data_IF_368933970574
#
_entry.id   IF_368933970574
#
_cell.length_a   1.000
_cell.length_b   1.000
_cell.length_c   1.000
_cell.angle_alpha   90.00
_cell.angle_beta   90.00
_cell.angle_gamma   90.00
#
_symmetry.space_group_name_H-M   'P 1'
#
loop_
_entity.id
_entity.type
_entity.pdbx_description
1 polymer ?
#
# COMPACT_ATOMS: atom_id res chain seq x y z
N UNK A 1 8.10 -8.87 -11.28
CA UNK A 1 7.52 -8.84 -12.79
C UNK A 1 8.13 -9.76 -13.77
N UNK A 2 8.14 -10.67 -14.62
CA UNK A 2 8.55 -11.44 -15.91
C UNK A 2 10.18 -10.41 -16.15
N UNK A 3 10.94 -10.97 -16.47
CA UNK A 3 12.26 -10.12 -17.44
C UNK A 3 11.62 -10.26 -19.02
N UNK A 4 12.26 -9.14 -19.43
CA UNK A 4 11.96 -8.68 -20.96
C UNK A 4 13.74 -9.03 -21.59
N UNK A 5 13.79 -9.45 -22.87
CA UNK A 5 15.17 -9.47 -23.40
C UNK A 5 14.78 -9.11 -24.91
N UNK A 6 15.65 -7.91 -25.83
CA UNK A 6 14.89 -7.62 -26.66
C UNK A 6 16.33 -8.36 -27.88
N UNK A 7 15.89 -8.64 -28.50
CA UNK A 7 16.88 -9.61 -29.98
C UNK A 7 16.79 -8.54 -31.26
N UNK A 8 17.19 -8.83 -32.13
CA UNK A 8 17.19 -8.11 -33.43
C UNK A 8 17.86 -9.30 -34.26
N UNK A 9 16.37 -9.95 -34.63
CA UNK A 9 16.59 -11.35 -35.79
C UNK A 9 16.36 -10.72 -36.96
N UNK A 10 17.49 -11.25 -38.07
CA UNK A 10 17.47 -11.27 -39.25
C UNK A 10 16.24 -11.86 -40.02
N UNK A 11 15.34 -10.79 -41.00
CA UNK A 11 14.76 -11.56 -41.78
C UNK A 11 15.34 -11.73 -42.57
N UNK A 12 15.46 -13.16 -43.16
CA UNK A 12 15.80 -13.65 -44.30
C UNK A 12 14.52 -13.88 -45.49
N UNK A 13 14.52 -12.82 -46.41
CA UNK A 13 14.00 -13.04 -47.49
C UNK A 13 13.83 -14.27 -48.20
N UNK A 14 13.55 -15.15 -48.85
CA UNK A 14 14.09 -16.23 -49.71
C UNK A 14 13.84 -15.73 -51.18
N UNK A 15 13.63 -14.28 -51.71
CA UNK A 15 13.52 -14.36 -53.26
C UNK A 15 14.07 -13.06 -53.72
N UNK A 16 15.19 -13.53 -53.54
CA UNK A 16 15.62 -11.73 -54.39
C UNK A 16 17.11 -13.24 -55.32
N UNK A 17 16.77 -13.22 -56.88
CA UNK A 17 17.69 -13.80 -57.53
C UNK A 17 18.30 -12.58 -58.41
N UNK A 18 19.41 -12.17 -57.41
CA UNK A 18 20.37 -11.18 -58.01
C UNK A 18 20.13 -10.07 -57.60
N UNK A 19 21.42 -9.33 -57.27
CA UNK A 19 21.99 -7.92 -57.11
C UNK A 19 22.33 -7.39 -55.64
N UNK A 20 23.52 -7.18 -55.91
CA UNK A 20 23.95 -6.22 -55.09
C UNK A 20 23.48 -5.04 -53.84
N UNK A 21 23.27 -5.28 -52.69
CA UNK A 21 22.53 -4.39 -51.91
C UNK A 21 21.53 -4.50 -50.81
N UNK A 22 21.25 -5.57 -50.56
CA UNK A 22 20.14 -6.06 -49.57
C UNK A 22 21.13 -5.44 -48.12
N UNK A 23 20.50 -4.32 -48.02
CA UNK A 23 20.22 -3.98 -46.15
C UNK A 23 19.69 -5.00 -45.52
N UNK A 24 20.52 -5.96 -44.54
CA UNK A 24 20.03 -6.53 -43.17
C UNK A 24 19.17 -6.01 -42.88
N UNK A 25 18.35 -6.31 -43.12
CA UNK A 25 16.70 -6.41 -42.42
C UNK A 25 16.40 -7.11 -40.72
N UNK A 26 16.54 -6.22 -40.02
CA UNK A 26 16.20 -7.41 -38.56
C UNK A 26 14.51 -6.82 -37.99
N UNK A 27 13.96 -8.09 -37.46
CA UNK A 27 12.78 -7.65 -36.88
C UNK A 27 13.19 -7.35 -35.25
N UNK A 28 13.07 -6.44 -34.75
CA UNK A 28 13.15 -6.43 -33.18
C UNK A 28 12.01 -7.58 -32.57
N UNK A 29 12.52 -8.37 -31.63
CA UNK A 29 12.18 -9.71 -31.17
C UNK A 29 12.02 -9.63 -29.69
N UNK A 30 10.70 -8.86 -28.63
CA UNK A 30 10.87 -9.02 -27.58
C UNK A 30 10.14 -10.48 -26.62
N UNK A 31 11.55 -10.78 -26.02
CA UNK A 31 10.81 -12.30 -25.00
C UNK A 31 10.95 -12.03 -23.72
N UNK A 32 9.33 -12.08 -23.08
CA UNK A 32 9.33 -11.99 -21.66
C UNK A 32 9.22 -13.76 -21.19
N UNK A 33 9.44 -13.63 -20.01
CA UNK A 33 9.76 -14.77 -19.51
C UNK A 33 9.13 -14.87 -18.21
N UNK A 34 7.54 -15.06 -17.86
CA UNK A 34 6.93 -14.51 -17.29
C UNK A 34 6.91 -15.76 -15.82
N UNK A 35 6.94 -15.10 -14.49
CA UNK A 35 7.34 -15.86 -13.73
C UNK A 35 6.09 -17.35 -13.48
N UNK A 36 6.57 -18.44 -12.89
CA UNK A 36 5.65 -19.23 -12.47
C UNK A 36 4.23 -18.93 -12.08
N UNK A 37 2.91 -19.40 -12.48
CA UNK A 37 1.99 -18.95 -12.64
C UNK A 37 1.51 -17.62 -12.63
N UNK A 38 2.12 -16.72 -13.43
CA UNK A 38 1.66 -15.36 -13.66
C UNK A 38 1.66 -15.16 -15.47
N UNK A 39 1.85 -16.62 -16.09
CA UNK A 39 1.63 -16.48 -17.54
C UNK A 39 0.34 -15.37 -18.17
N UNK A 40 -0.86 -15.85 -17.63
CA UNK A 40 -2.52 -15.02 -18.19
C UNK A 40 -2.23 -14.01 -17.37
N UNK A 41 -1.89 -13.10 -15.97
CA UNK A 41 -2.07 -12.10 -15.36
C UNK A 41 -1.28 -11.31 -16.44
N UNK A 42 0.14 -11.78 -16.56
CA UNK A 42 0.85 -10.35 -17.23
C UNK A 42 0.23 -10.66 -18.92
N UNK A 43 -0.08 -11.47 -19.37
CA UNK A 43 -0.63 -11.46 -20.75
C UNK A 43 -1.85 -10.18 -20.75
N UNK A 44 -2.69 -10.52 -19.73
CA UNK A 44 -3.54 -9.53 -19.17
C UNK A 44 -3.40 -7.87 -19.04
N UNK A 45 -2.10 -7.91 -18.46
CA UNK A 45 -1.28 -6.34 -18.60
C UNK A 45 -1.00 -6.01 -19.42
N UNK A 46 -0.47 -6.75 -20.78
CA UNK A 46 -0.02 -6.54 -21.62
C UNK A 46 -0.53 -6.64 -22.94
N UNK A 47 -1.99 -7.12 -22.87
CA UNK A 47 -2.69 -7.13 -23.83
C UNK A 47 -3.62 -5.77 -24.85
N UNK A 48 -3.26 -6.15 -26.04
CA UNK A 48 -3.66 -4.64 -26.82
C UNK A 48 -3.19 -3.09 -26.57
N UNK A 49 -2.24 -3.46 -25.99
CA UNK A 49 -1.33 -2.47 -26.20
C UNK A 49 -1.20 -1.33 -24.72
N UNK A 50 -2.12 -0.67 -24.53
CA UNK A 50 -2.85 0.37 -23.56
C UNK A 50 -4.16 0.19 -23.48
N UNK A 51 -4.89 -1.19 -23.84
CA UNK A 51 -6.36 -1.56 -22.32
C UNK A 51 -6.19 -1.46 -21.40
N UNK A 52 -5.23 -2.42 -20.81
CA UNK A 52 -5.33 -2.73 -19.09
C UNK A 52 -4.45 -1.06 -19.03
N UNK A 53 -4.31 -0.14 -19.28
CA UNK A 53 -3.84 1.43 -18.75
C UNK A 53 -4.83 2.36 -19.03
N UNK A 54 -6.06 1.91 -19.87
CA UNK A 54 -7.25 2.84 -19.68
C UNK A 54 -8.07 2.22 -18.39
N UNK A 55 -8.50 0.90 -18.51
CA UNK A 55 -8.94 0.67 -17.45
C UNK A 55 -8.76 1.12 -16.20
N UNK A 56 -7.38 0.95 -15.82
CA UNK A 56 -6.91 0.80 -14.54
C UNK A 56 -6.31 2.14 -14.64
N UNK A 57 -7.05 3.34 -15.12
CA UNK A 57 -6.96 4.96 -15.12
C UNK A 57 -8.80 5.15 -14.18
N UNK A 58 -9.49 4.09 -13.96
CA UNK A 58 -10.73 4.35 -13.87
C UNK A 58 -10.96 3.70 -12.33
N UNK A 59 -9.91 2.56 -12.34
CA UNK A 59 -10.55 2.11 -11.34
C UNK A 59 -9.41 2.34 -9.76
N UNK A 60 -8.76 3.28 -10.01
CA UNK A 60 -7.53 3.86 -9.38
C UNK A 60 -8.32 4.88 -8.39
N UNK A 61 -8.98 5.92 -9.02
CA UNK A 61 -9.81 6.63 -7.84
C UNK A 61 -10.59 5.79 -6.80
N UNK A 62 -10.78 4.68 -6.96
CA UNK A 62 -11.87 3.60 -6.39
C UNK A 62 -10.94 2.68 -5.61
N UNK A 63 -10.08 2.86 -5.16
CA UNK A 63 -8.95 2.47 -4.27
C UNK A 63 -8.46 1.05 -5.34
N UNK A 64 -8.45 0.63 -5.98
CA UNK A 64 -7.95 -0.26 -6.99
C UNK A 64 -6.80 -0.60 -7.99
N UNK A 65 -5.84 -1.19 -8.17
CA UNK A 65 -4.67 -0.88 -8.59
C UNK A 65 -4.13 -2.29 -9.13
N UNK A 66 -3.59 -2.90 -10.47
CA UNK A 66 -3.41 -4.02 -10.73
C UNK A 66 -1.79 -3.58 -10.43
N UNK A 67 -1.08 -4.45 -10.30
CA UNK A 67 0.54 -4.42 -10.51
C UNK A 67 1.15 -5.63 -10.94
N UNK A 68 2.45 -5.80 -11.13
CA UNK A 68 2.85 -6.87 -11.54
C UNK A 68 2.38 -8.84 -10.30
N UNK A 69 2.43 -8.22 -9.25
CA UNK A 69 1.90 -9.12 -8.34
C UNK A 69 0.22 -9.62 -8.73
N UNK A 70 -0.85 -8.87 -9.11
CA UNK A 70 -2.24 -8.89 -9.00
C UNK A 70 -2.90 -7.96 -9.20
N UNK A 71 -4.49 -7.89 -8.71
CA UNK A 71 -5.09 -6.64 -8.48
C UNK A 71 -5.14 -6.69 -6.97
N UNK A 72 -5.21 -5.41 -6.26
CA UNK A 72 -5.24 -4.96 -4.95
C UNK A 72 -6.27 -3.91 -4.58
N UNK A 73 -6.52 -3.74 -3.60
CA UNK A 73 -7.63 -2.58 -3.05
C UNK A 73 -6.16 -1.96 -1.79
N UNK A 74 -6.73 -0.53 -1.82
CA UNK A 74 -5.92 0.30 -0.97
C UNK A 74 -6.54 1.24 0.17
N UNK A 75 -6.03 0.86 1.34
CA UNK A 75 -6.40 1.55 2.52
C UNK A 75 -6.18 2.63 2.35
N UNK A 76 -7.01 3.73 2.08
CA UNK A 76 -7.05 5.02 2.46
C UNK A 76 -6.72 5.58 3.05
N UNK A 77 -6.43 5.35 3.49
CA UNK A 77 -5.64 6.51 5.42
C UNK A 77 -4.10 5.84 5.10
N UNK A 78 -3.70 4.55 4.86
CA UNK A 78 -2.43 4.55 4.80
C UNK A 78 -1.81 4.99 3.06
N UNK A 79 -2.64 4.67 2.32
CA UNK A 79 -2.05 5.26 0.79
C UNK A 79 -0.94 6.35 0.64
N UNK A 80 -1.25 7.81 1.18
CA UNK A 80 -0.22 8.72 1.31
C UNK A 80 0.77 8.55 2.18
N UNK A 81 0.73 7.95 2.92
CA UNK A 81 1.91 7.60 3.87
C UNK A 81 2.87 6.63 3.43
N UNK A 82 2.24 5.62 3.39
CA UNK A 82 2.70 3.89 2.62
C UNK A 82 2.10 3.69 1.46
N UNK A 83 1.97 3.40 0.64
CA UNK A 83 1.66 2.95 -0.56
C UNK A 83 1.83 1.72 -0.66
N UNK A 84 2.84 1.04 -0.07
CA UNK A 84 3.29 -0.49 -0.17
C UNK A 84 2.83 -1.06 0.30
N UNK A 85 2.43 -0.64 1.64
CA UNK A 85 1.86 -1.41 2.92
C UNK A 85 0.55 -1.00 2.72
N UNK A 86 -0.01 0.39 1.90
CA UNK A 86 -1.66 0.18 1.93
C UNK A 86 -2.43 -0.66 0.74
N UNK A 87 -1.65 -1.83 0.42
CA UNK A 87 -2.20 -2.86 -0.83
C UNK A 87 -2.49 -4.03 -0.07
N UNK A 88 -3.76 -4.17 -0.03
CA UNK A 88 -4.34 -6.16 0.19
C UNK A 88 -4.59 -6.57 -1.33
N UNK A 89 -3.90 -7.72 -1.57
CA UNK A 89 -3.94 -8.55 -2.45
C UNK A 89 -5.03 -9.07 -2.20
N UNK A 90 -5.69 -8.87 -4.11
CA UNK A 90 -7.15 -9.78 -4.04
C UNK A 90 -7.02 -10.87 -4.63
N UNK A 91 -6.68 -11.49 -6.10
CA UNK A 91 -6.18 -11.89 -7.16
C UNK A 91 -5.64 -11.41 -8.12
N UNK A 92 -5.02 -12.43 -9.03
CA UNK A 92 -4.14 -12.40 -10.21
C UNK A 92 -4.76 -13.36 -11.05
N UNK A 93 -5.90 -13.95 -11.07
CA UNK A 93 -6.52 -14.77 -12.29
C UNK A 93 -6.87 -13.13 -12.75
N UNK A 94 -6.82 -13.43 -14.00
CA UNK A 94 -7.42 -12.25 -15.14
C UNK A 94 -8.99 -12.03 -15.03
N UNK A 95 -9.48 -13.61 -15.35
CA UNK A 95 -11.01 -13.70 -15.57
C UNK A 95 -11.80 -13.09 -14.64
N UNK A 96 -11.38 -13.48 -13.09
CA UNK A 96 -12.00 -13.09 -11.74
C UNK A 96 -12.07 -11.53 -12.31
N UNK A 97 -10.51 -10.91 -11.98
CA UNK A 97 -10.57 -9.62 -12.49
C UNK A 97 -11.37 -8.72 -13.41
N UNK A 98 -11.64 -8.92 -14.81
CA UNK A 98 -12.39 -8.93 -15.55
C UNK A 98 -13.50 -8.83 -14.77
N UNK A 99 -14.34 -10.50 -14.61
CA UNK A 99 -15.72 -10.08 -14.04
C UNK A 99 -15.85 -9.49 -12.73
N UNK A 100 -14.96 -9.28 -11.93
CA UNK A 100 -15.33 -8.08 -10.72
C UNK A 100 -15.57 -6.85 -11.43
N UNK A 101 -14.90 -6.59 -12.59
CA UNK A 101 -15.07 -5.27 -12.93
C UNK A 101 -15.95 -4.80 -13.65
N UNK A 102 -16.42 -5.97 -13.95
CA UNK A 102 -17.93 -6.13 -15.24
C UNK A 102 -17.39 -5.79 -16.16
N UNK A 103 -16.34 -6.39 -16.76
CA UNK A 103 -16.22 -6.56 -18.05
C UNK A 103 -16.49 -8.03 -18.49
N UNK A 104 -16.99 -7.80 -20.06
CA UNK A 104 -17.49 -8.93 -21.26
C UNK A 104 -16.23 -9.81 -21.07
N UNK A 105 -16.05 -11.16 -20.28
CA UNK A 105 -14.97 -12.06 -20.38
C UNK A 105 -14.60 -12.82 -21.47
N UNK A 106 -16.02 -13.13 -21.77
CA UNK A 106 -16.20 -13.93 -23.38
C UNK A 106 -15.84 -13.02 -24.41
N UNK A 107 -16.43 -11.90 -24.61
CA UNK A 107 -15.67 -10.80 -25.32
C UNK A 107 -14.52 -10.74 -26.04
N UNK A 108 -14.21 -10.51 -24.18
CA UNK A 108 -12.78 -10.31 -24.66
C UNK A 108 -11.66 -11.66 -24.81
N UNK A 109 -11.81 -12.61 -25.01
CA UNK A 109 -11.21 -14.15 -24.97
C UNK A 109 -11.35 -14.29 -26.91
N UNK A 110 -12.53 -13.54 -27.26
CA UNK A 110 -12.84 -13.43 -28.92
C UNK A 110 -11.88 -12.77 -29.46
N UNK A 111 -11.72 -11.73 -28.43
CA UNK A 111 -10.78 -10.56 -29.09
C UNK A 111 -11.74 -9.30 -30.02
N UNK A 112 -10.69 -8.41 -30.04
CA UNK A 112 -11.38 -7.31 -30.74
C UNK A 112 -10.89 -6.96 -32.70
N UNK A 113 -11.71 -6.48 -33.59
CA UNK A 113 -11.15 -5.88 -34.51
C UNK A 113 -10.46 -4.72 -34.93
N UNK A 114 -11.27 -4.03 -34.29
CA UNK A 114 -11.15 -2.68 -33.80
C UNK A 114 -10.91 -1.68 -33.05
N UNK A 115 -10.14 -0.89 -32.97
CA UNK A 115 -9.79 0.09 -31.60
C UNK A 115 -11.14 0.76 -31.14
N UNK A 116 -12.62 1.18 -32.17
CA UNK A 116 -13.66 1.61 -31.33
C UNK A 116 -14.24 0.42 -30.93
N UNK A 117 -14.17 -1.11 -31.28
CA UNK A 117 -14.82 -2.21 -30.15
C UNK A 117 -14.34 -2.21 -28.36
N UNK A 118 -12.62 -2.24 -29.04
CA UNK A 118 -12.13 -2.27 -27.71
C UNK A 118 -12.09 -1.23 -26.59
N UNK A 119 -12.39 0.29 -27.27
CA UNK A 119 -12.78 1.49 -26.61
C UNK A 119 -14.25 0.86 -25.76
N UNK A 120 -15.26 0.19 -26.71
CA UNK A 120 -16.33 0.35 -26.34
C UNK A 120 -16.37 -0.84 -24.85
N UNK A 121 -15.63 -1.83 -25.15
CA UNK A 121 -16.02 -2.92 -24.11
C UNK A 121 -15.08 -2.49 -22.74
N UNK A 122 -13.95 -1.54 -23.03
CA UNK A 122 -13.31 -0.90 -21.98
C UNK A 122 -13.99 -0.06 -21.29
N UNK A 123 -15.34 0.95 -22.11
CA UNK A 123 -15.91 1.65 -21.48
C UNK A 123 -17.35 0.99 -20.46
N UNK A 124 -17.29 0.21 -21.38
CA UNK A 124 -18.85 -0.92 -20.78
C UNK A 124 -18.63 -1.23 -19.04
N UNK A 125 -16.97 -1.54 -18.53
CA UNK A 125 -17.07 -1.56 -17.06
C UNK A 125 -17.99 -0.82 -16.13
N UNK A 126 -18.31 -1.71 -15.07
CA UNK A 126 -19.26 -1.87 -14.34
C UNK A 126 -19.35 -0.13 -13.89
N UNK A 127 -17.73 -0.20 -13.03
CA UNK A 127 -17.36 1.18 -12.58
C UNK A 127 -16.89 2.64 -13.60
N UNK A 128 -16.96 2.07 -15.04
CA UNK A 128 -16.46 3.31 -15.86
C UNK A 128 -17.76 4.55 -15.64
N UNK A 129 -16.88 6.19 -15.34
CA UNK A 129 -17.89 7.04 -15.37
C UNK A 129 -16.80 8.07 -16.27
N UNK A 130 -17.76 8.75 -16.54
CA UNK A 130 -16.89 9.68 -17.71
C UNK A 130 -16.32 11.17 -16.79
N UNK A 131 -16.86 11.42 -16.02
CA UNK A 131 -15.46 12.14 -14.99
C UNK A 131 -14.36 11.62 -14.58
N UNK A 132 -14.50 10.15 -14.69
CA UNK A 132 -13.08 9.49 -14.09
C UNK A 132 -11.74 10.41 -14.97
N UNK A 133 -11.85 11.07 -15.79
CA UNK A 133 -11.19 11.62 -16.55
C UNK A 133 -11.06 13.09 -16.03
N UNK A 134 -11.53 13.41 -15.41
CA UNK A 134 -11.85 14.83 -15.25
C UNK A 134 -10.13 15.81 -14.53
N UNK A 135 -9.52 16.50 -15.19
CA UNK A 135 -8.59 16.96 -14.73
C UNK A 135 -7.71 16.98 -13.53
N UNK A 136 -8.53 17.00 -12.54
CA UNK A 136 -8.63 16.95 -11.64
C UNK A 136 -7.64 15.52 -10.43
N UNK A 137 -8.10 14.26 -11.58
CA UNK A 137 -7.76 12.97 -11.26
C UNK A 137 -6.47 12.35 -11.72
N UNK A 138 -5.64 13.50 -12.55
CA UNK A 138 -4.81 12.83 -13.85
C UNK A 138 -3.42 13.34 -13.12
N UNK A 139 -2.53 11.87 -12.96
CA UNK A 139 -1.36 12.15 -12.41
C UNK A 139 -0.29 12.18 -13.33
N UNK A 140 1.08 12.43 -12.82
CA UNK A 140 2.07 12.89 -14.01
C UNK A 140 2.51 11.93 -14.53
N UNK A 141 2.18 10.34 -14.64
CA UNK A 141 1.82 8.92 -15.24
C UNK A 141 0.97 8.99 -16.25
N UNK A 142 -0.47 9.50 -15.37
CA UNK A 142 -1.46 9.63 -16.93
C UNK A 142 -0.93 10.72 -17.71
N UNK A 143 -0.67 11.89 -17.80
CA UNK A 143 0.24 13.33 -18.22
C UNK A 143 1.13 12.69 -19.46
N UNK A 144 2.44 12.00 -18.98
CA UNK A 144 3.07 10.99 -19.45
C UNK A 144 2.95 9.94 -20.76
N UNK A 145 1.43 9.30 -20.56
CA UNK A 145 1.19 8.09 -21.34
C UNK A 145 0.16 9.21 -21.82
N UNK A 146 -0.76 10.11 -21.96
CA UNK A 146 -1.14 10.89 -22.89
C UNK A 146 -0.57 11.31 -23.96
N UNK A 147 0.94 11.81 -23.33
CA UNK A 147 1.73 12.23 -24.07
C UNK A 147 2.69 11.20 -25.63
N UNK A 148 2.75 10.53 -24.68
CA UNK A 148 3.71 9.11 -25.41
C UNK A 148 2.65 7.77 -26.08
N UNK A 149 1.45 8.21 -25.81
CA UNK A 149 1.05 6.36 -26.69
C UNK A 149 -0.43 7.17 -27.10
N UNK A 150 -0.18 6.99 -28.46
CA UNK A 150 -1.22 7.43 -28.94
C UNK A 150 -2.58 7.00 -28.95
N UNK A 151 -2.90 5.60 -28.51
CA UNK A 151 -4.11 5.15 -28.15
C UNK A 151 -4.45 5.31 -27.07
N UNK A 152 -4.02 4.96 -26.25
CA UNK A 152 -4.55 5.74 -24.46
C UNK A 152 -5.15 7.64 -24.52
N UNK A 153 -4.24 8.17 -25.93
CA UNK A 153 -4.48 9.53 -26.10
C UNK A 153 -5.69 9.56 -26.50
N UNK A 154 -5.71 9.18 -27.67
CA UNK A 154 -7.37 8.90 -28.35
C UNK A 154 -8.35 8.58 -27.70
N UNK A 155 -8.38 7.69 -26.62
CA UNK A 155 -9.28 7.17 -26.01
C UNK A 155 -9.74 8.05 -25.40
N UNK A 156 -9.08 8.92 -24.50
CA UNK A 156 -8.79 9.75 -23.11
C UNK A 156 -9.86 11.39 -23.79
N UNK A 157 -9.06 12.06 -25.03
CA UNK A 157 -9.01 12.68 -25.45
C UNK A 157 -10.19 13.14 -26.21
N UNK A 158 -10.50 12.32 -27.20
CA UNK A 158 -10.87 11.84 -28.55
C UNK A 158 -12.37 10.89 -28.04
N UNK A 159 -12.01 9.93 -27.91
CA UNK A 159 -13.68 8.71 -28.41
C UNK A 159 -14.07 8.63 -26.74
N UNK A 160 -13.74 9.51 -25.85
CA UNK A 160 -15.07 9.51 -24.53
C UNK A 160 -15.80 10.78 -24.54
N UNK A 161 -15.03 12.03 -24.87
CA UNK A 161 -15.97 12.98 -25.19
C UNK A 161 -17.09 12.57 -26.41
N UNK A 162 -16.42 12.30 -27.48
CA UNK A 162 -17.36 11.72 -28.19
C UNK A 162 -18.65 11.16 -27.92
N UNK A 163 -18.77 9.92 -27.21
CA UNK A 163 -18.87 8.88 -26.73
C UNK A 163 -20.17 9.23 -25.16
N UNK A 164 -19.32 10.48 -24.78
CA UNK A 164 -20.17 10.72 -23.58
C UNK A 164 -21.55 10.45 -23.10
N UNK A 165 -22.63 10.80 -23.74
CA UNK A 165 -23.81 10.62 -24.00
C UNK A 165 -24.48 8.89 -23.13
N UNK A 166 -23.53 8.17 -24.10
CA UNK A 166 -23.74 6.64 -23.10
C UNK A 166 -23.60 6.49 -21.68
N UNK A 167 -23.02 7.66 -21.17
CA UNK A 167 -23.21 7.28 -19.62
C UNK A 167 -23.63 8.47 -18.86
N UNK A 168 -24.69 9.51 -19.07
CA UNK A 168 -25.27 10.61 -18.55
C UNK A 168 -26.28 10.52 -17.28
N UNK A 169 -26.72 9.07 -17.37
CA UNK A 169 -27.25 8.73 -16.15
C UNK A 169 -26.62 7.98 -15.27
N UNK A 170 -25.34 7.46 -15.54
CA UNK A 170 -24.49 6.51 -14.71
C UNK A 170 -23.67 7.79 -13.80
N UNK A 171 -24.25 6.88 -12.64
CA UNK A 171 -23.48 7.77 -11.07
C UNK A 171 -22.31 7.42 -11.14
N UNK A 172 -20.98 7.92 -10.33
CA UNK A 172 -19.90 7.50 -10.00
C UNK A 172 -20.02 6.83 -8.98
N UNK A 173 -19.40 5.45 -9.24
CA UNK A 173 -19.46 4.44 -7.90
C UNK A 173 -18.08 5.15 -6.89
N UNK A 174 -18.68 4.70 -5.65
CA UNK A 174 -18.06 5.04 -4.53
C UNK A 174 -16.44 4.45 -4.20
N UNK A 175 -15.33 5.11 -3.55
CA UNK A 175 -14.91 4.03 -3.07
C UNK A 175 -15.06 2.96 -1.97
N UNK A 176 -15.20 3.59 -1.11
CA UNK A 176 -16.11 2.78 -0.21
C UNK A 176 -16.36 1.60 -0.31
N UNK A 177 -17.52 1.27 -1.55
CA UNK A 177 -18.62 0.84 -1.75
C UNK A 177 -18.11 -0.10 -2.66
N UNK A 178 -16.68 0.70 -3.52
CA UNK A 178 -15.92 -0.39 -4.72
C UNK A 178 -14.80 -1.27 -3.71
N UNK A 179 -14.38 -0.70 -2.99
CA UNK A 179 -13.44 -1.48 -1.45
C UNK A 179 -14.38 -2.51 -0.92
N UNK A 180 -15.43 -2.29 -0.79
CA UNK A 180 -16.08 -3.06 0.16
C UNK A 180 -16.65 -4.22 -0.66
N UNK A 181 -16.99 -4.07 -2.23
CA UNK A 181 -17.26 -5.54 -2.71
C UNK A 181 -16.30 -6.35 -3.21
N UNK A 182 -15.27 -5.52 -3.35
CA UNK A 182 -13.54 -6.04 -3.59
C UNK A 182 -13.42 -7.31 -2.22
N UNK A 183 -13.34 -6.69 -1.18
CA UNK A 183 -13.12 -7.60 0.07
C UNK A 183 -13.82 -8.58 0.71
N UNK A 184 -15.48 -8.42 -0.05
CA UNK A 184 -16.35 -9.15 0.13
C UNK A 184 -15.87 -10.69 -0.79
N UNK A 185 -15.91 -10.12 -2.41
CA UNK A 185 -15.92 -10.66 -3.62
C UNK A 185 -14.77 -11.87 -3.08
N UNK A 186 -13.91 -11.45 -2.78
CA UNK A 186 -12.70 -12.01 -2.54
C UNK A 186 -12.14 -12.51 -1.23
N UNK A 187 -13.17 -12.10 -0.46
CA UNK A 187 -12.64 -12.75 1.18
C UNK A 187 -11.24 -12.13 1.67
N UNK A 188 -11.32 -10.90 1.77
CA UNK A 188 -10.27 -10.25 2.31
C UNK A 188 -10.25 -9.41 3.32
N UNK A 189 -11.34 -9.22 4.09
CA UNK A 189 -12.40 -8.64 5.10
C UNK A 189 -11.06 -8.52 6.26
N UNK A 190 -10.85 -9.48 6.51
CA UNK A 190 -9.70 -9.84 8.02
C UNK A 190 -8.64 -9.25 7.77
N UNK A 191 -8.07 -9.81 6.75
CA UNK A 191 -6.44 -9.05 5.93
C UNK A 191 -6.63 -7.16 6.19
N UNK A 192 -7.83 -7.00 5.59
CA UNK A 192 -8.10 -5.62 5.55
C UNK A 192 -8.08 -4.52 7.08
N UNK A 193 -9.02 -5.53 7.66
CA UNK A 193 -9.21 -4.76 8.98
C UNK A 193 -8.17 -5.13 10.44
N UNK A 194 -7.40 -5.66 9.98
CA UNK A 194 -5.81 -6.53 10.60
C UNK A 194 -5.24 -5.54 10.38
N UNK A 195 -4.56 -4.99 9.24
CA UNK A 195 -4.22 -4.16 8.69
C UNK A 195 -4.25 -2.73 8.81
N UNK A 196 -5.65 -2.38 8.72
CA UNK A 196 -6.11 -0.67 9.32
C UNK A 196 -6.02 -0.51 10.92
N UNK A 197 -6.00 -1.78 11.79
CA UNK A 197 -6.37 -1.99 12.83
C UNK A 197 -4.31 -1.49 13.31
N UNK A 198 -3.71 -2.29 12.85
CA UNK A 198 -1.80 -2.59 12.97
C UNK A 198 -1.47 -1.16 12.50
N UNK A 199 -1.69 -0.35 11.45
CA UNK A 199 -1.74 0.81 10.73
C UNK A 199 -2.04 1.86 12.26
N UNK A 200 -3.26 1.88 12.66
CA UNK A 200 -3.65 2.78 13.74
C UNK A 200 -2.86 2.66 14.83
N UNK A 201 -2.86 1.42 15.71
CA UNK A 201 -1.98 0.70 16.52
C UNK A 201 -0.56 1.70 16.28
N UNK A 202 0.21 1.32 15.01
CA UNK A 202 1.04 1.73 14.78
C UNK A 202 1.54 3.72 14.76
N UNK A 203 0.60 4.27 14.20
CA UNK A 203 0.26 6.05 13.88
C UNK A 203 0.18 6.44 15.59
N UNK A 204 -0.51 5.93 16.32
CA UNK A 204 -0.98 6.18 18.03
C UNK A 204 0.44 6.43 18.62
N UNK A 205 1.00 4.78 18.71
CA UNK A 205 2.09 5.11 19.37
C UNK A 205 3.48 5.95 18.98
N UNK A 206 3.42 5.98 17.40
CA UNK A 206 4.56 7.27 17.11
C UNK A 206 4.52 8.01 17.25
N UNK A 207 2.72 9.04 17.23
CA UNK A 207 2.41 9.89 17.93
C UNK A 207 2.70 10.71 18.92
N UNK A 208 2.32 9.61 20.16
CA UNK A 208 2.59 9.31 21.28
C UNK A 208 4.51 9.41 22.00
N UNK A 209 5.31 8.75 21.53
CA UNK A 209 6.41 8.95 21.02
C UNK A 209 7.35 10.16 20.81
N UNK A 210 6.60 10.91 19.64
CA UNK A 210 6.92 11.86 19.44
C UNK A 210 6.43 13.07 20.51
N UNK A 211 5.22 13.02 21.06
CA UNK A 211 4.96 13.94 22.46
C UNK A 211 5.83 13.78 23.28
N UNK A 212 6.35 12.72 23.82
CA UNK A 212 7.27 11.95 24.93
C UNK A 212 8.85 12.15 24.16
N UNK A 213 9.28 12.53 23.05
CA UNK A 213 10.27 13.13 22.99
C UNK A 213 9.98 14.89 23.06
N UNK A 214 8.87 15.40 22.79
CA UNK A 214 8.90 16.94 23.05
C UNK A 214 9.24 17.18 24.27
N UNK A 215 8.58 16.15 25.37
CA UNK A 215 8.46 16.65 26.58
C UNK A 215 9.92 16.54 27.53
N UNK A 216 10.73 15.57 26.87
CA UNK A 216 11.83 14.85 27.25
C UNK A 216 13.01 16.48 26.75
N UNK A 217 12.47 17.22 24.86
CA UNK A 217 13.82 17.85 24.88
C UNK A 217 13.58 19.27 25.39
N UNK A 218 12.49 19.58 25.84
CA UNK A 218 12.51 20.28 26.73
C UNK A 218 12.82 20.49 27.59
N UNK A 219 12.98 19.37 28.82
CA UNK A 219 13.62 19.28 29.66
C UNK A 219 15.09 19.22 29.94
N UNK A 220 15.51 18.68 28.81
CA UNK A 220 17.24 18.32 28.10
C UNK A 220 17.43 18.17 26.74
N UNK A 221 17.88 18.51 26.02
CA UNK A 221 18.72 19.04 25.44
C UNK A 221 19.43 18.14 24.32
N UNK A 222 20.12 17.47 25.42
CA UNK A 222 21.11 16.60 24.95
C UNK A 222 20.92 14.94 25.37
N UNK A 223 21.13 14.02 24.93
CA UNK A 223 20.69 12.87 25.13
C UNK A 223 19.27 12.45 24.79
N UNK A 224 18.40 13.19 24.54
CA UNK A 224 17.13 12.83 24.23
C UNK A 224 17.01 10.96 23.68
N UNK A 225 17.39 10.46 22.66
CA UNK A 225 17.74 9.15 22.12
C UNK A 225 18.16 8.54 22.87
N UNK A 226 18.75 8.96 24.24
CA UNK A 226 19.48 7.67 25.08
C UNK A 226 18.14 7.36 26.40
N UNK A 227 17.32 8.56 26.46
CA UNK A 227 16.15 8.97 27.19
C UNK A 227 14.97 7.57 26.96
N UNK A 228 14.79 8.09 25.29
CA UNK A 228 13.77 7.42 24.67
C UNK A 228 13.91 6.21 24.69
N UNK A 229 15.13 5.56 24.21
CA UNK A 229 15.76 4.10 24.04
C UNK A 229 15.30 3.60 25.88
N UNK A 230 16.07 4.21 26.53
CA UNK A 230 16.05 3.94 28.25
C UNK A 230 14.59 3.74 28.47
N UNK A 231 13.27 4.51 28.23
CA UNK A 231 12.11 4.43 28.54
C UNK A 231 11.41 2.81 27.92
N UNK A 232 11.92 2.92 26.48
CA UNK A 232 11.39 1.59 26.06
C UNK A 232 11.69 0.34 26.84
N UNK A 233 12.98 0.42 27.17
CA UNK A 233 13.71 -1.29 27.72
C UNK A 233 13.58 -0.85 29.18
N UNK A 234 13.02 0.02 29.76
CA UNK A 234 13.70 -0.02 31.63
C UNK A 234 11.84 0.54 32.32
N UNK A 235 10.86 0.30 31.21
CA UNK A 235 9.69 0.96 32.20
C UNK A 235 8.82 -0.57 31.28
N UNK A 236 7.74 -0.89 32.32
CA UNK A 236 6.89 -1.85 32.32
C UNK A 236 5.15 -1.05 32.88
N UNK A 237 4.31 -1.55 32.41
CA UNK A 237 2.86 -1.41 33.07
C UNK A 237 2.45 -2.25 33.65
N UNK A 238 1.87 -2.04 34.94
CA UNK A 238 1.29 -3.04 35.95
C UNK A 238 -0.31 -2.16 36.31
N UNK A 239 -0.66 -3.64 36.57
CA UNK A 239 -1.85 -3.46 37.20
C UNK A 239 -1.73 -3.83 38.79
N UNK A 240 -1.93 -2.80 39.56
CA UNK A 240 -2.18 -2.97 41.05
C UNK A 240 -0.76 -3.39 41.44
N UNK A 241 -0.44 -3.22 43.17
CA UNK A 241 0.48 -3.39 43.77
C UNK A 241 0.73 -4.59 44.27
N UNK A 242 0.35 -5.92 43.57
CA UNK A 242 0.27 -7.33 44.22
C UNK A 242 -0.19 -7.58 45.56
N UNK A 243 -1.10 -6.45 46.02
CA UNK A 243 -1.65 -6.75 47.64
C UNK A 243 -2.68 -7.71 47.33
N UNK A 244 -3.03 -8.54 47.13
CA UNK A 244 -4.01 -9.15 46.61
C UNK A 244 -5.71 -8.88 46.34
N UNK A 245 -5.67 -7.32 45.79
CA UNK A 245 -7.04 -7.23 45.75
C UNK A 245 -7.06 -7.76 44.13
N UNK A 246 -8.04 -7.69 43.72
CA UNK A 246 -9.00 -7.78 41.68
C UNK A 246 -8.46 -7.23 41.03
N UNK A 247 -7.56 -7.86 40.21
CA UNK A 247 -6.68 -7.11 39.18
C UNK A 247 -7.52 -6.02 38.18
N UNK A 248 -8.88 -6.29 37.74
CA UNK A 248 -9.10 -5.51 37.29
C UNK A 248 -10.02 -3.92 37.32
N UNK A 249 -9.66 -3.59 39.07
CA UNK A 249 -10.27 -2.68 39.18
C UNK A 249 -9.03 -0.94 39.69
N UNK A 250 -7.92 -1.68 39.72
CA UNK A 250 -6.96 -0.60 40.20
C UNK A 250 -6.04 -0.20 38.85
N UNK A 251 -5.81 1.05 38.87
CA UNK A 251 -5.39 1.97 37.56
C UNK A 251 -3.57 1.38 36.91
N UNK A 252 -3.76 1.46 35.88
CA UNK A 252 -2.59 1.04 35.54
C UNK A 252 -1.16 2.11 35.69
N UNK A 253 -0.58 1.68 36.41
CA UNK A 253 0.31 3.10 36.70
C UNK A 253 2.18 2.25 36.17
N UNK A 254 3.11 3.05 35.35
CA UNK A 254 4.24 2.79 34.88
C UNK A 254 5.37 2.84 36.02
N UNK A 255 6.36 1.90 36.04
CA UNK A 255 7.47 1.28 37.37
C UNK A 255 8.36 0.87 36.17
N UNK A 256 9.65 1.34 37.03
CA UNK A 256 11.12 1.02 36.14
C UNK A 256 10.88 -0.07 36.77
N UNK A 257 12.02 -1.20 35.63
CA UNK A 257 12.06 -2.74 36.03
C UNK A 257 13.61 -2.84 36.15
N UNK A 258 13.90 -3.54 37.02
CA UNK A 258 15.55 -4.06 37.69
C UNK A 258 16.42 -4.45 36.73
N UNK A 259 15.85 -5.17 35.27
CA UNK A 259 16.82 -5.31 34.24
C UNK A 259 16.13 -4.66 32.99
N UNK A 260 16.72 -4.28 32.26
CA UNK A 260 16.22 -4.09 30.53
C UNK A 260 15.58 -5.34 29.84
N UNK A 261 14.73 -4.37 29.60
CA UNK A 261 14.07 -5.31 28.56
C UNK A 261 14.51 -4.99 26.97
N UNK A 262 15.94 -6.17 26.26
CA UNK A 262 16.34 -5.84 25.24
C UNK A 262 15.57 -6.57 24.24
N UNK A 263 14.58 -7.42 23.98
CA UNK A 263 13.77 -7.83 23.07
C UNK A 263 12.99 -6.67 22.83
N UNK A 264 12.50 -5.90 21.48
CA UNK A 264 11.93 -5.21 21.12
C UNK A 264 10.17 -5.98 21.09
N UNK A 265 10.03 -7.56 20.80
CA UNK A 265 9.02 -7.95 21.02
C UNK A 265 8.05 -8.23 22.25
N UNK A 266 8.90 -7.58 23.35
CA UNK A 266 8.40 -7.87 24.69
C UNK A 266 8.30 -6.32 25.51
N UNK A 267 9.35 -5.58 24.56
CA UNK A 267 8.97 -3.82 24.99
C UNK A 267 7.77 -3.64 25.44
N UNK A 268 7.12 -2.98 26.06
CA UNK A 268 5.62 -2.18 25.83
C UNK A 268 5.38 -1.64 25.03
N UNK A 269 4.09 -1.43 24.45
CA UNK A 269 3.29 -0.77 23.55
C UNK A 269 2.41 0.31 24.22
N UNK A 270 3.57 1.68 24.31
CA UNK A 270 2.73 2.38 25.39
C UNK A 270 0.78 3.05 25.00
N UNK A 271 1.16 3.49 23.82
CA UNK A 271 -0.47 3.98 23.01
C UNK A 271 -1.56 3.05 23.83
N UNK A 272 -1.32 1.72 23.32
CA UNK A 272 -2.06 0.77 23.92
C UNK A 272 -2.60 0.59 25.40
N UNK A 273 -1.83 1.60 26.71
CA UNK A 273 -1.91 1.17 27.68
C UNK A 273 -3.11 2.51 28.21
N UNK A 274 -3.31 3.55 27.32
CA UNK A 274 -3.58 4.59 27.35
C UNK A 274 -4.85 4.68 26.57
N UNK A 275 -5.08 3.78 25.66
CA UNK A 275 -6.04 3.73 24.86
C UNK A 275 -7.26 3.13 25.57
N UNK A 276 -8.44 3.60 25.66
CA UNK A 276 -9.69 2.83 26.23
C UNK A 276 -10.38 1.56 25.96
N UNK A 277 -9.44 0.87 24.82
CA UNK A 277 -10.44 -0.18 24.49
C UNK A 277 -9.72 -1.65 25.18
N UNK A 278 -8.60 -1.24 26.20
CA UNK A 278 -8.08 -2.45 26.83
C UNK A 278 -8.67 -2.42 28.73
N UNK A 279 -9.72 -1.69 29.16
CA UNK A 279 -9.99 -1.93 30.61
C UNK A 279 -10.54 -0.91 31.01
N UNK A 280 -11.06 -0.92 31.63
CA UNK A 280 -12.40 -0.09 32.49
C UNK A 280 -11.78 0.78 33.20
N UNK A 281 -10.01 1.37 33.74
CA UNK A 281 -9.52 2.26 33.61
C UNK A 281 -8.42 2.94 33.29
N UNK A 282 -7.98 2.99 32.01
CA UNK A 282 -6.85 3.40 31.43
C UNK A 282 -5.93 4.65 32.13
N UNK A 283 -4.82 4.53 31.87
CA UNK A 283 -3.67 5.64 32.12
C UNK A 283 -4.09 6.74 31.55
N UNK A 284 -4.36 8.03 31.99
CA UNK A 284 -4.19 9.47 31.23
C UNK A 284 -3.10 9.54 30.54
N UNK A 285 -3.25 10.00 28.90
CA UNK A 285 -1.93 10.88 28.52
C UNK A 285 -1.35 11.43 29.07
N UNK A 286 -1.91 12.60 29.71
CA UNK A 286 -1.42 13.40 30.71
C UNK A 286 -0.76 12.63 31.88
N UNK A 287 -1.34 11.95 32.54
CA UNK A 287 -0.52 11.22 33.71
C UNK A 287 0.36 10.65 33.08
N UNK A 288 0.98 9.57 32.04
CA UNK A 288 1.76 8.97 31.29
C UNK A 288 2.68 10.27 31.10
N UNK A 289 2.30 11.70 30.70
CA UNK A 289 3.67 12.50 30.60
C UNK A 289 4.10 12.90 31.37
N UNK A 290 3.39 13.33 32.50
CA UNK A 290 4.14 13.96 34.04
C UNK A 290 4.50 12.92 34.26
N UNK A 291 4.49 11.74 34.62
CA UNK A 291 5.29 10.50 34.97
C UNK A 291 6.87 10.68 34.14
N UNK A 292 6.70 10.94 33.10
CA UNK A 292 8.45 10.80 31.96
C UNK A 292 8.59 12.17 32.58
N UNK A 293 7.94 13.00 32.51
CA UNK A 293 8.35 14.13 33.29
C UNK A 293 9.83 14.43 34.42
N UNK A 294 8.87 13.18 35.46
CA UNK A 294 9.92 12.96 36.78
C UNK A 294 10.85 12.11 36.56
N UNK A 295 10.56 10.81 35.90
CA UNK A 295 11.73 10.16 35.95
C UNK A 295 12.08 9.98 34.58
N UNK A 296 12.46 10.75 33.69
CA UNK A 296 13.56 10.84 32.69
C UNK A 296 15.00 10.78 33.26
N UNK A 297 15.36 11.14 33.87
CA UNK A 297 16.42 11.69 34.46
C UNK A 297 17.05 9.84 35.05
N UNK A 298 16.31 9.53 35.68
CA UNK A 298 16.65 8.27 36.26
C UNK A 298 17.23 7.39 35.19
N UNK A 299 15.66 7.01 34.12
CA UNK A 299 15.74 6.21 32.94
C UNK A 299 17.41 6.67 32.56
N UNK A 300 17.73 7.66 32.13
CA UNK A 300 18.76 8.28 31.32
C UNK A 300 19.98 7.74 32.32
N UNK A 301 20.33 7.42 33.61
CA UNK A 301 21.06 6.67 34.32
C UNK A 301 21.46 5.62 34.07
N UNK A 302 20.03 5.10 34.21
CA UNK A 302 20.04 3.15 33.55
C UNK A 302 20.59 2.87 32.30
N UNK A 303 20.07 3.42 31.38
CA UNK A 303 20.19 3.30 29.97
C UNK A 303 21.85 3.34 29.95
N UNK A 304 22.64 4.62 30.41
CA UNK A 304 23.97 5.12 30.10
C UNK A 304 24.66 3.99 30.87
N UNK A 305 24.26 3.88 32.21
CA UNK A 305 25.19 2.34 33.04
C UNK A 305 25.34 0.75 32.44
N UNK A 306 24.08 0.99 31.84
CA UNK A 306 23.89 -0.79 30.68
C UNK A 306 24.81 -0.22 29.40
N UNK A 307 24.82 0.96 28.57
CA UNK A 307 25.58 1.22 27.78
C UNK A 307 27.48 0.88 28.25
N UNK A 308 27.52 1.59 29.30
CA UNK A 308 28.83 1.29 29.76
C UNK A 308 29.23 0.22 30.07
N UNK A 309 28.47 -0.55 31.24
CA UNK A 309 28.66 -2.26 31.11
C UNK A 309 29.04 -3.16 30.02
N UNK A 310 27.98 -2.40 29.19
CA UNK A 310 28.02 -3.70 28.18
C UNK A 310 29.52 -3.08 27.30
N UNK A 311 30.19 -2.37 26.88
CA UNK A 311 31.44 -1.59 26.76
C UNK A 311 32.69 -2.31 27.45
N UNK A 312 32.46 -2.38 28.75
CA UNK A 312 33.41 -3.01 29.25
C UNK A 312 33.41 -4.43 29.00
N UNK A 313 32.28 -5.23 29.07
CA UNK A 313 32.31 -6.53 28.91
C UNK A 313 32.95 -6.64 27.64
N UNK A 314 32.97 -5.88 26.84
CA UNK A 314 33.47 -6.42 25.20
C UNK A 314 35.38 -5.86 25.16
N UNK A 315 35.81 -5.44 25.58
CA UNK A 315 36.90 -5.39 26.60
C UNK A 315 37.75 -6.06 26.58
#
# INVERSE_FOLDING_TARGET
>A
MGETRSFAVPIVCSDSDGDDGEEDTYAQVDVHVCRPGFMEWECLLDSYGDMWKIVGKFMRPLGLTATDKGLHVRIADIEPLNRAYSMVYLTHSPMDVLDFVGLDVERYQRGFKTLDELYGWCASAKYFHRDAHSSGLETSNDRQRKRKRPMYRNFVDEWVPRNADLWQDKKPASREDVVQQALLRFGKQAEYEERVTAWRYKKEEEELWSEVACVIAEECSTNVNIVLRGLKRWVRFTNGDGDGRSANDEPVRLVLRTEAEMDPDRQPRWASQISHELGDNPLSKAELLEWVRKHWQEVKVLEKGRVAAAKAARR
#
